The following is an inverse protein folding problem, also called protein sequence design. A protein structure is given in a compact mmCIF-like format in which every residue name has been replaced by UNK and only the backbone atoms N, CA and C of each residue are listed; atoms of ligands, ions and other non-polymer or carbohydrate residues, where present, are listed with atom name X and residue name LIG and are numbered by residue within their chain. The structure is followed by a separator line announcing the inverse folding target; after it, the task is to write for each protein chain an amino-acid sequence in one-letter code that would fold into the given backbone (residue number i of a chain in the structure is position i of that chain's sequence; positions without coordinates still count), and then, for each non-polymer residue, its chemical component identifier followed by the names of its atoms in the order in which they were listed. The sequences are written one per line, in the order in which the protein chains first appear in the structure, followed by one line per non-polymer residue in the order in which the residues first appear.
data_IF_950771575339
#
_entry.id   IF_950771575339
#
_cell.length_a   1.000
_cell.length_b   1.000
_cell.length_c   1.000
_cell.angle_alpha   90.00
_cell.angle_beta   90.00
_cell.angle_gamma   90.00
#
_symmetry.space_group_name_H-M   'P 1'
#
loop_
_entity.id
_entity.type
_entity.pdbx_description
1 polymer ?
#
# COMPACT_ATOMS: atom_id res chain seq x y z
N UNK A 1 -7.48 -7.72 -18.20
CA UNK A 1 -6.80 -8.62 -17.76
C UNK A 1 -7.23 -9.65 -17.11
N UNK A 2 -7.14 -10.98 -16.88
CA UNK A 2 -7.99 -12.15 -16.86
C UNK A 2 -7.43 -12.32 -15.30
N UNK A 3 -8.63 -12.13 -14.45
CA UNK A 3 -8.55 -12.41 -13.14
C UNK A 3 -8.73 -13.82 -12.66
N UNK A 4 -7.31 -13.93 -12.55
CA UNK A 4 -7.22 -15.73 -12.03
C UNK A 4 -6.85 -15.93 -10.49
N UNK A 5 -8.15 -15.32 -9.72
CA UNK A 5 -8.24 -15.84 -8.20
C UNK A 5 -7.31 -15.53 -7.47
N UNK A 6 -6.15 -14.44 -7.62
CA UNK A 6 -4.73 -14.52 -6.92
C UNK A 6 -4.91 -13.26 -6.13
N UNK A 7 -5.80 -12.27 -6.07
CA UNK A 7 -6.19 -10.64 -5.60
C UNK A 7 -5.26 -10.19 -5.67
N UNK A 8 -4.18 -10.17 -6.95
CA UNK A 8 -2.86 -9.69 -6.62
C UNK A 8 -3.28 -8.81 -8.59
N UNK A 9 -2.31 -7.61 -8.75
CA UNK A 9 -2.32 -6.71 -10.10
C UNK A 9 -2.41 -7.86 -10.93
N UNK A 10 -2.99 -7.83 -12.44
CA UNK A 10 -3.12 -8.85 -13.41
C UNK A 10 -1.67 -8.61 -13.92
N UNK A 11 -1.41 -10.01 -14.80
CA UNK A 11 -0.47 -10.08 -15.49
C UNK A 11 -0.51 -9.67 -17.00
N UNK A 12 -0.04 -8.44 -17.72
CA UNK A 12 -0.39 -8.32 -19.14
C UNK A 12 0.24 -9.50 -19.89
N UNK A 13 0.02 -9.34 -21.04
CA UNK A 13 0.22 -9.93 -22.09
C UNK A 13 1.88 -10.73 -22.60
N UNK A 14 2.12 -9.76 -21.93
CA UNK A 14 3.84 -10.23 -21.82
C UNK A 14 4.55 -10.71 -20.88
N UNK A 15 3.53 -11.14 -19.76
CA UNK A 15 4.17 -11.23 -18.36
C UNK A 15 4.22 -10.47 -17.53
N UNK A 16 4.49 -8.73 -17.55
CA UNK A 16 4.95 -8.05 -16.84
C UNK A 16 3.49 -7.62 -15.98
N UNK A 17 4.10 -7.60 -14.87
CA UNK A 17 2.66 -6.72 -13.78
C UNK A 17 2.33 -5.58 -14.40
N UNK A 18 0.94 -5.60 -14.22
CA UNK A 18 0.12 -4.35 -14.28
C UNK A 18 -0.58 -3.54 -13.68
N UNK A 19 1.30 -2.75 -12.77
CA UNK A 19 0.60 -1.85 -11.43
C UNK A 19 0.27 -1.06 -11.80
N UNK A 20 -1.10 -0.16 -10.87
CA UNK A 20 -1.39 0.64 -11.16
C UNK A 20 -2.36 0.71 -9.91
N UNK A 21 -2.40 2.52 -9.37
CA UNK A 21 -2.80 3.12 -8.34
C UNK A 21 -2.26 2.39 -7.21
N UNK A 22 -3.41 2.25 -6.16
CA UNK A 22 -2.51 2.05 -4.71
C UNK A 22 -1.86 0.95 -4.55
N UNK A 23 -1.76 -0.58 -5.29
CA UNK A 23 -1.22 -1.06 -6.06
C UNK A 23 0.66 -0.79 -5.69
N UNK A 24 0.85 -0.03 -6.17
CA UNK A 24 2.09 1.21 -6.85
C UNK A 24 2.76 0.83 -5.36
N UNK A 25 1.37 1.47 -4.06
CA UNK A 25 1.85 1.95 -2.77
C UNK A 25 2.60 1.03 -2.04
N UNK A 26 1.25 -0.26 -1.93
CA UNK A 26 1.55 -1.08 -0.98
C UNK A 26 0.65 -2.40 -1.52
N UNK A 27 1.15 -3.36 -1.30
CA UNK A 27 0.54 -4.71 -1.20
C UNK A 27 -0.72 -4.92 -0.64
N UNK A 28 -1.04 -4.14 0.81
CA UNK A 28 -2.39 -4.12 1.41
C UNK A 28 -2.04 -2.77 1.50
N UNK A 29 -2.89 -2.01 0.72
CA UNK A 29 -3.06 -0.33 1.13
C UNK A 29 -4.70 -0.59 1.96
N UNK A 30 -5.22 -1.40 1.87
CA UNK A 30 -6.48 -1.30 3.03
C UNK A 30 -5.91 -1.56 4.27
N UNK A 31 -5.33 -2.73 4.70
CA UNK A 31 -4.76 -2.50 6.31
C UNK A 31 -3.42 -1.09 6.23
N UNK A 32 -2.83 -0.64 5.75
CA UNK A 32 -2.30 0.32 5.72
C UNK A 32 -2.72 1.79 5.64
N UNK A 33 -3.90 1.56 5.24
CA UNK A 33 -5.09 2.80 5.26
C UNK A 33 -5.56 2.86 6.88
N UNK A 34 -6.14 1.88 7.49
CA UNK A 34 -6.41 1.85 9.13
C UNK A 34 -5.18 1.76 9.80
N UNK A 35 -3.41 1.81 9.56
CA UNK A 35 -2.66 1.70 9.97
C UNK A 35 -2.32 3.45 9.83
N UNK A 36 -2.43 3.87 9.10
CA UNK A 36 -2.05 5.69 9.03
C UNK A 36 -3.13 6.37 9.28
N UNK A 37 -4.24 5.62 9.70
CA UNK A 37 -5.71 6.48 10.34
C UNK A 37 -5.18 6.34 12.05
N UNK A 38 -4.79 5.23 12.24
CA UNK A 38 -4.77 5.15 13.54
C UNK A 38 -3.20 5.80 14.73
N UNK A 39 -2.28 5.86 13.45
CA UNK A 39 -0.97 6.84 13.87
C UNK A 39 -1.19 7.68 13.47
N UNK A 40 -2.03 8.66 12.84
CA UNK A 40 -2.53 10.37 12.69
C UNK A 40 -3.35 10.24 14.17
N UNK A 41 -4.09 9.80 14.64
CA UNK A 41 -5.02 9.65 15.72
C UNK A 41 -3.96 9.73 17.09
N UNK A 42 -2.85 8.68 16.56
CA UNK A 42 -2.39 8.81 18.01
C UNK A 42 -1.20 9.93 17.98
N UNK A 43 -0.66 10.18 17.15
CA UNK A 43 -0.07 11.77 16.95
C UNK A 43 -1.29 13.05 17.88
N UNK A 44 -2.35 12.89 18.04
CA UNK A 44 -3.00 13.74 18.74
C UNK A 44 -3.55 13.92 20.33
N UNK A 45 -2.91 12.58 20.56
CA UNK A 45 -3.84 12.12 21.77
C UNK A 45 -2.83 12.46 23.01
N UNK A 46 -3.30 13.22 24.28
CA UNK A 46 -2.01 13.54 25.13
C UNK A 46 -2.10 12.55 25.88
N UNK A 47 -2.06 10.91 25.94
CA UNK A 47 -2.24 10.15 26.82
C UNK A 47 -1.47 9.10 26.24
N UNK A 48 0.11 8.75 26.89
CA UNK A 48 0.79 7.78 26.56
C UNK A 48 0.14 6.64 26.34
N UNK A 49 -0.93 5.70 27.45
CA UNK A 49 -1.46 4.42 27.00
C UNK A 49 -2.69 4.36 25.27
N UNK A 50 -3.45 5.50 25.60
CA UNK A 50 -4.27 6.11 24.08
C UNK A 50 -3.29 5.74 23.08
N UNK A 51 -2.11 6.83 22.96
CA UNK A 51 -1.13 6.74 21.65
C UNK A 51 -0.50 5.25 21.52
N UNK A 52 -0.47 4.70 22.11
CA UNK A 52 0.22 2.89 22.01
C UNK A 52 -0.89 2.15 21.63
N UNK A 53 -2.24 2.48 21.99
CA UNK A 53 -3.34 1.65 21.19
C UNK A 53 -3.56 1.83 20.59
N UNK A 54 -3.83 3.52 19.57
CA UNK A 54 -4.21 4.21 18.40
C UNK A 54 -2.85 3.48 17.83
N UNK A 55 -1.72 3.41 17.83
CA UNK A 55 -0.55 2.69 17.16
C UNK A 55 -0.43 1.21 16.64
N UNK A 56 -1.26 0.50 17.49
CA UNK A 56 -1.55 -1.21 17.07
C UNK A 56 -2.04 -1.29 15.88
N UNK A 57 -3.10 -0.81 15.21
CA UNK A 57 -3.42 -0.64 13.36
C UNK A 57 -2.07 -0.64 12.51
N UNK A 58 -1.13 0.26 12.57
CA UNK A 58 0.01 0.18 11.85
C UNK A 58 0.46 -1.22 12.49
N UNK A 59 0.95 -2.06 13.58
CA UNK A 59 1.23 -3.21 14.05
C UNK A 59 0.53 -4.09 13.19
N UNK A 60 -0.64 -4.32 13.16
CA UNK A 60 -1.16 -4.99 12.42
C UNK A 60 -1.17 -4.72 11.04
N UNK A 61 -0.72 -3.54 10.34
CA UNK A 61 -0.66 -3.95 8.73
C UNK A 61 0.48 -4.32 9.26
N UNK A 62 1.69 -3.60 9.55
CA UNK A 62 3.01 -4.57 9.53
C UNK A 62 3.24 -6.00 9.23
N UNK A 63 2.89 -6.49 10.44
CA UNK A 63 2.61 -8.20 11.10
C UNK A 63 1.74 -9.08 10.00
N UNK A 64 0.23 -8.43 10.39
CA UNK A 64 -0.59 -9.49 9.20
C UNK A 64 -0.41 -8.82 7.79
N UNK A 65 -0.16 -8.08 6.86
CA UNK A 65 0.53 -7.88 6.17
C UNK A 65 1.68 -9.26 5.35
N UNK A 66 2.67 -8.71 6.41
CA UNK A 66 3.92 -10.19 6.43
C UNK A 66 3.30 -11.59 6.49
N UNK A 67 2.24 -11.67 7.38
CA UNK A 67 1.72 -12.95 7.66
C UNK A 67 0.84 -13.32 6.38
N UNK A 68 0.34 -12.43 5.94
CA UNK A 68 -0.42 -12.87 4.78
C UNK A 68 0.55 -12.70 3.73
N UNK A 69 1.41 -12.28 2.93
CA UNK A 69 2.34 -12.07 2.10
C UNK A 69 3.13 -13.79 2.78
N UNK A 70 3.16 -14.70 3.44
CA UNK A 70 3.95 -15.75 4.13
C UNK A 70 2.79 -16.61 3.88
N UNK A 71 1.90 -16.75 4.16
CA UNK A 71 0.76 -17.63 3.55
C UNK A 71 0.75 -18.08 2.13
N UNK A 72 0.54 -16.71 1.77
CA UNK A 72 0.14 -16.32 -0.02
C UNK A 72 1.35 -17.05 -0.78
N UNK A 73 2.75 -17.10 -0.24
CA UNK A 73 3.72 -17.59 -0.75
C UNK A 73 4.06 -18.76 -0.68
N UNK A 74 3.11 -19.88 0.31
CA UNK A 74 2.99 -20.99 1.03
C UNK A 74 1.56 -21.42 0.21
N UNK A 75 0.88 -20.92 -0.96
CA UNK A 75 -0.50 -21.29 -0.86
C UNK A 75 -1.37 -21.50 -0.10
N UNK A 76 -1.59 -21.13 0.73
CA UNK A 76 -2.68 -21.33 1.62
C UNK A 76 -3.57 -19.71 1.89
N UNK A 77 -4.66 -19.80 1.39
CA UNK A 77 -5.86 -18.66 0.84
C UNK A 77 -5.29 -18.08 -0.20
N UNK A 78 -4.00 -18.46 -1.04
CA UNK A 78 -4.24 -17.66 -2.30
C UNK A 78 -2.73 -17.82 -2.58
N UNK A 79 -2.39 -16.83 -3.61
CA UNK A 79 -0.88 -16.95 -4.66
C UNK A 79 -0.35 -16.08 -4.66
N UNK A 80 1.07 -15.59 -4.00
CA UNK A 80 1.54 -14.35 -4.57
C UNK A 80 2.88 -14.60 -5.27
N UNK A 81 2.13 -14.17 -6.55
CA UNK A 81 2.89 -14.80 -7.49
C UNK A 81 4.34 -13.90 -7.56
N UNK A 82 5.34 -14.60 -7.65
CA UNK A 82 6.78 -14.23 -7.84
C UNK A 82 6.94 -12.88 -8.73
N UNK A 83 6.49 -12.72 -9.89
CA UNK A 83 5.88 -11.30 -10.67
C UNK A 83 6.20 -10.00 -9.76
N UNK A 84 5.18 -10.67 -9.47
CA UNK A 84 4.22 -9.26 -8.20
C UNK A 84 5.01 -8.83 -6.74
N UNK A 85 5.22 -9.78 -6.30
CA UNK A 85 6.35 -9.96 -4.76
C UNK A 85 7.53 -8.95 -5.30
N UNK A 86 7.98 -9.40 -6.39
CA UNK A 86 9.40 -8.20 -7.15
C UNK A 86 9.22 -6.68 -6.83
N UNK A 87 7.88 -6.85 -7.39
CA UNK A 87 7.97 -5.38 -7.69
C UNK A 87 7.02 -4.46 -7.00
N UNK A 88 6.20 -5.16 -5.93
CA UNK A 88 5.66 -4.54 -4.95
C UNK A 88 6.28 -4.73 -3.30
N UNK A 89 5.36 -3.71 -2.32
CA UNK A 89 6.00 -4.06 -0.88
C UNK A 89 5.20 -4.09 -0.33
N UNK A 90 5.22 -4.78 1.18
CA UNK A 90 4.16 -4.52 2.11
C UNK A 90 4.20 -2.94 3.03
N UNK A 91 5.13 -2.58 2.81
CA UNK A 91 5.64 -1.15 3.37
C UNK A 91 5.26 -0.43 2.49
N UNK A 92 4.47 0.58 2.83
CA UNK A 92 4.25 1.97 1.89
C UNK A 92 5.36 3.08 1.11
N UNK A 93 5.03 2.69 -0.33
CA UNK A 93 6.02 3.28 -0.79
C UNK A 93 7.58 2.65 -1.24
N UNK A 94 8.16 1.57 -0.30
CA UNK A 94 9.37 0.83 -0.34
C UNK A 94 9.87 0.57 -1.19
N UNK A 95 8.89 -0.13 -2.34
CA UNK A 95 8.99 -0.65 -3.55
C UNK A 95 9.42 0.49 -4.29
N UNK A 96 8.61 1.80 -4.70
CA UNK A 96 8.67 2.89 -5.18
C UNK A 96 9.81 4.15 -4.99
N UNK A 97 10.33 4.02 -3.57
CA UNK A 97 11.68 4.71 -3.72
C UNK A 97 12.76 3.95 -3.76
N UNK A 98 12.77 2.47 -3.55
CA UNK A 98 13.88 1.40 -3.85
C UNK A 98 13.91 0.86 -5.50
N UNK A 99 13.13 1.71 -6.00
CA UNK A 99 12.95 1.43 -7.85
C UNK A 99 12.99 0.15 -8.18
N UNK A 100 12.10 -0.33 -7.59
CA UNK A 100 11.32 -2.14 -7.99
C UNK A 100 10.23 -2.40 -9.13
N UNK A 101 9.71 -1.26 -9.06
CA UNK A 101 8.82 -0.84 -10.23
C UNK A 101 9.78 -1.28 -11.32
N UNK A 102 8.45 -0.51 -12.54
CA UNK A 102 8.82 -0.46 -14.08
C UNK A 102 9.87 0.71 -14.62
N UNK A 103 10.91 0.15 -15.13
CA UNK A 103 11.79 1.25 -15.31
C UNK A 103 12.67 1.64 -14.73
N UNK A 104 12.88 1.03 -13.18
CA UNK A 104 13.87 1.36 -12.08
C UNK A 104 14.27 2.33 -11.51
N UNK A 105 13.30 3.14 -11.90
CA UNK A 105 13.61 4.66 -11.87
C UNK A 105 12.29 5.13 -10.26
N UNK A 106 13.14 5.66 -9.69
CA UNK A 106 12.20 6.60 -8.43
C UNK A 106 11.09 7.46 -8.83
N UNK A 107 11.93 8.60 -9.61
CA UNK A 107 11.09 9.21 -10.52
C UNK A 107 9.89 8.57 -11.71
N UNK A 108 10.41 8.05 -12.31
CA UNK A 108 9.28 7.11 -13.36
C UNK A 108 8.08 6.92 -12.06
N UNK A 109 8.22 5.71 -11.56
CA UNK A 109 7.29 5.43 -10.36
C UNK A 109 6.22 6.55 -10.15
N UNK A 110 6.96 8.11 -9.60
CA UNK A 110 5.91 9.24 -9.28
C UNK A 110 5.29 9.49 -9.80
N UNK A 111 6.04 9.76 -11.03
CA UNK A 111 4.95 10.54 -12.03
C UNK A 111 4.16 9.48 -12.64
N UNK A 112 4.12 8.45 -12.95
CA UNK A 112 3.04 7.27 -13.04
C UNK A 112 2.11 7.26 -12.29
N UNK A 113 2.73 7.20 -10.76
CA UNK A 113 1.35 7.66 -9.64
C UNK A 113 0.77 9.00 -9.86
N UNK A 114 1.49 9.96 -10.40
CA UNK A 114 1.07 11.39 -10.41
C UNK A 114 0.03 11.16 -11.53
N UNK A 115 0.19 10.75 -12.61
CA UNK A 115 -0.87 10.52 -13.62
C UNK A 115 -1.90 9.87 -13.02
N UNK A 116 -2.07 9.21 -12.12
CA UNK A 116 -3.25 8.02 -11.89
C UNK A 116 -3.74 8.59 -10.62
N UNK A 117 -3.10 9.49 -9.69
CA UNK A 117 -3.89 10.16 -9.18
C UNK A 117 -4.66 11.60 -9.46
N UNK A 118 -6.09 11.37 -9.24
CA UNK A 118 -7.06 12.49 -9.63
C UNK A 118 -6.84 13.48 -8.79
N UNK A 119 -6.97 14.77 -8.82
CA UNK A 119 -6.56 16.21 -8.18
C UNK A 119 -7.41 16.71 -7.79
N UNK A 120 -8.40 15.76 -7.91
CA UNK A 120 -9.74 16.49 -7.07
C UNK A 120 -9.88 15.72 -5.72
N UNK A 121 -9.72 13.98 -5.90
CA UNK A 121 -9.72 13.59 -4.90
C UNK A 121 -8.30 13.83 -3.93
N UNK A 122 -7.28 14.14 -4.03
CA UNK A 122 -6.33 14.73 -3.59
C UNK A 122 -6.47 16.17 -2.68
N UNK A 123 -7.17 16.79 -3.67
CA UNK A 123 -7.19 18.08 -3.22
C UNK A 123 -8.67 18.08 -1.93
N UNK A 124 -9.47 16.82 -1.87
CA UNK A 124 -11.17 16.83 -1.23
C UNK A 124 -10.27 16.05 0.09
N UNK A 125 -9.05 15.02 0.03
CA UNK A 125 -8.61 14.51 0.96
C UNK A 125 -7.78 15.63 1.82
N UNK A 126 -7.26 16.21 1.40
CA UNK A 126 -6.19 17.52 1.80
C UNK A 126 -6.79 18.56 2.44
N UNK A 127 -8.38 19.18 2.13
CA UNK A 127 -9.39 19.65 2.73
C UNK A 127 -9.50 19.18 4.17
N UNK A 128 -10.05 17.65 3.66
CA UNK A 128 -10.85 17.20 4.92
C UNK A 128 -9.84 16.80 5.66
N UNK A 129 -9.04 16.49 5.78
CA UNK A 129 -7.69 16.45 6.43
C UNK A 129 -7.19 17.54 7.65
N UNK A 130 -7.33 18.59 6.84
CA UNK A 130 -6.95 20.46 7.06
C UNK A 130 -7.90 20.40 7.91
N UNK A 131 -9.22 20.30 7.82
CA UNK A 131 -10.19 20.80 8.52
C UNK A 131 -10.43 20.01 9.83
N UNK A 132 -9.63 18.74 10.13
CA UNK A 132 -10.10 17.62 10.92
C UNK A 132 -8.84 18.59 12.34
N UNK A 133 -8.08 19.51 11.56
CA UNK A 133 -6.90 19.08 12.28
C UNK A 133 -6.87 20.80 12.98
N UNK A 134 -8.44 21.55 12.43
CA UNK A 134 -8.25 22.60 13.16
C UNK A 134 -9.76 22.74 13.69
#
# INVERSE_FOLDING_TARGET
GTNDGTGGPPLRSDGIVDLHGLDRVSRHPGLWSFGLLGMGNALLIPSIPTQIWMSMPVLVALIGGGHTDSRHRRGIGGQLRPEVDRVTSNIPFLAMITGRQEGGSVMKSFEEFGKEVKWLNAALATVVAAGWVA
#
